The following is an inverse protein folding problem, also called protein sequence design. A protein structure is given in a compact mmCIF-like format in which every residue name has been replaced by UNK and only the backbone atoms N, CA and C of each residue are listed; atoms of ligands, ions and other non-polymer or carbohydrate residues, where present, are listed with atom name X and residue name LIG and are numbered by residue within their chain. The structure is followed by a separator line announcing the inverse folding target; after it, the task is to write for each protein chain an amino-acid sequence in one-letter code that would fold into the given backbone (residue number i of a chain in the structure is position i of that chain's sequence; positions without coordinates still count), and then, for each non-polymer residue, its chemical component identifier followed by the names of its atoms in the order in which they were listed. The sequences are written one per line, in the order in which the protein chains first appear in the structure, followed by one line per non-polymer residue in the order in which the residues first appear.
data_IF_234724458652
#
_entry.id   IF_234724458652
#
_cell.length_a   1.000
_cell.length_b   1.000
_cell.length_c   1.000
_cell.angle_alpha   90.00
_cell.angle_beta   90.00
_cell.angle_gamma   90.00
#
_symmetry.space_group_name_H-M   'P 1'
#
loop_
_entity.id
_entity.type
_entity.pdbx_description
1 polymer ?
#
# COMPACT_ATOMS: atom_id res chain seq x y z
N UNK A 1 -12.39 -8.09 -24.32
CA UNK A 1 -12.47 -9.28 -25.03
C UNK A 1 -13.16 -10.71 -25.07
N UNK A 2 -12.64 -11.60 -24.92
CA UNK A 2 -13.37 -13.00 -23.65
C UNK A 2 -14.71 -13.26 -23.49
N UNK A 3 -14.95 -12.15 -23.10
CA UNK A 3 -16.87 -11.51 -22.75
C UNK A 3 -17.12 -11.38 -24.10
N UNK A 4 -16.69 -10.98 -24.61
CA UNK A 4 -17.43 -10.85 -26.35
C UNK A 4 -17.68 -11.80 -27.03
N UNK A 5 -16.13 -12.64 -27.27
CA UNK A 5 -15.63 -13.86 -28.07
C UNK A 5 -16.81 -14.67 -27.55
N UNK A 6 -17.25 -15.14 -26.24
CA UNK A 6 -18.07 -16.14 -25.50
C UNK A 6 -19.35 -15.77 -26.20
N UNK A 7 -19.64 -14.40 -26.05
CA UNK A 7 -21.34 -14.13 -26.31
C UNK A 7 -21.54 -14.27 -27.87
N UNK A 8 -19.94 -14.67 -28.80
CA UNK A 8 -20.48 -14.51 -30.29
C UNK A 8 -20.43 -16.13 -30.17
N UNK A 9 -20.44 -17.12 -29.25
CA UNK A 9 -19.93 -19.02 -29.44
C UNK A 9 -21.35 -19.02 -30.67
N UNK A 10 -22.49 -19.18 -30.63
CA UNK A 10 -23.32 -19.47 -31.67
C UNK A 10 -23.23 -19.17 -33.16
N UNK A 11 -23.09 -17.41 -33.16
CA UNK A 11 -22.55 -17.52 -34.66
C UNK A 11 -21.16 -17.72 -35.23
N UNK A 12 -19.91 -17.87 -34.37
CA UNK A 12 -18.93 -18.49 -34.20
C UNK A 12 -19.64 -20.22 -35.16
N UNK A 13 -20.19 -20.92 -34.45
CA UNK A 13 -20.74 -21.72 -34.75
C UNK A 13 -21.63 -22.57 -35.82
N UNK A 14 -22.48 -21.30 -36.21
CA UNK A 14 -23.32 -21.03 -37.21
C UNK A 14 -21.75 -21.15 -38.30
N UNK A 15 -21.36 -20.02 -38.45
CA UNK A 15 -20.44 -19.85 -39.33
C UNK A 15 -19.66 -20.53 -39.50
N UNK A 16 -18.99 -21.53 -38.84
CA UNK A 16 -18.36 -23.13 -38.95
C UNK A 16 -19.22 -23.67 -39.92
N UNK A 17 -20.41 -23.89 -38.95
CA UNK A 17 -21.17 -25.41 -39.88
C UNK A 17 -21.48 -24.71 -41.50
N UNK A 18 -21.84 -23.10 -41.78
CA UNK A 18 -21.72 -22.95 -43.21
C UNK A 18 -20.68 -23.07 -44.26
N UNK A 19 -19.28 -22.93 -43.69
CA UNK A 19 -18.38 -23.33 -44.71
C UNK A 19 -18.20 -24.35 -44.70
N UNK A 20 -18.71 -25.48 -43.95
CA UNK A 20 -18.32 -27.03 -44.00
C UNK A 20 -16.81 -26.77 -42.74
N UNK A 21 -16.63 -26.51 -42.17
CA UNK A 21 -15.64 -26.42 -41.19
C UNK A 21 -15.51 -27.64 -40.25
N UNK A 22 -14.72 -28.21 -39.93
CA UNK A 22 -14.35 -29.55 -39.31
C UNK A 22 -14.10 -28.60 -37.86
N UNK A 23 -13.45 -27.59 -37.49
CA UNK A 23 -13.25 -27.36 -36.78
C UNK A 23 -14.32 -26.14 -35.69
N UNK A 24 -14.02 -27.14 -34.65
CA UNK A 24 -15.82 -26.50 -33.23
C UNK A 24 -14.78 -26.73 -32.21
N UNK A 25 -15.22 -26.01 -31.27
CA UNK A 25 -14.73 -25.45 -30.25
C UNK A 25 -15.91 -26.35 -29.33
N UNK A 26 -15.03 -27.36 -28.27
CA UNK A 26 -15.50 -28.48 -27.30
C UNK A 26 -16.29 -27.72 -26.33
N UNK A 27 -17.62 -28.24 -25.85
CA UNK A 27 -18.47 -28.12 -24.43
C UNK A 27 -17.10 -28.01 -23.29
N UNK A 28 -16.57 -28.42 -22.95
CA UNK A 28 -15.04 -27.82 -22.40
C UNK A 28 -14.27 -26.60 -22.48
N UNK A 29 -14.12 -26.28 -24.00
CA UNK A 29 -13.25 -25.15 -24.14
C UNK A 29 -14.03 -24.09 -23.76
N UNK A 30 -15.23 -24.48 -24.49
CA UNK A 30 -16.28 -23.06 -24.00
C UNK A 30 -16.29 -22.85 -22.58
N UNK A 31 -16.47 -24.09 -21.58
CA UNK A 31 -16.61 -24.08 -19.86
C UNK A 31 -15.31 -22.85 -19.66
N UNK A 32 -14.06 -23.52 -20.23
CA UNK A 32 -13.04 -22.74 -19.86
C UNK A 32 -12.59 -21.29 -20.10
N UNK A 33 -13.44 -21.12 -21.03
CA UNK A 33 -13.48 -19.74 -21.15
C UNK A 33 -14.23 -18.81 -20.50
N UNK A 34 -15.28 -19.37 -20.38
CA UNK A 34 -16.74 -18.69 -19.06
C UNK A 34 -15.98 -18.68 -17.90
N UNK A 35 -15.54 -20.49 -17.38
CA UNK A 35 -14.86 -20.02 -16.08
C UNK A 35 -13.55 -18.61 -15.76
N UNK A 36 -12.50 -18.43 -17.09
CA UNK A 36 -11.57 -17.31 -16.86
C UNK A 36 -12.60 -15.87 -16.92
N UNK A 37 -13.90 -15.87 -18.11
CA UNK A 37 -14.21 -14.76 -17.54
C UNK A 37 -14.70 -14.28 -16.09
N UNK A 38 -15.32 -15.32 -15.89
CA UNK A 38 -16.44 -15.17 -14.46
C UNK A 38 -14.93 -14.90 -12.88
N UNK A 39 -13.96 -15.69 -13.40
CA UNK A 39 -13.30 -15.58 -12.50
C UNK A 39 -12.50 -14.10 -12.54
N UNK A 40 -12.03 -13.95 -13.59
CA UNK A 40 -11.45 -12.30 -13.90
C UNK A 40 -12.21 -10.95 -13.37
N UNK A 41 -13.91 -10.87 -13.45
CA UNK A 41 -14.95 -10.15 -13.37
C UNK A 41 -14.49 -9.17 -12.15
N UNK A 42 -14.36 -10.02 -10.92
CA UNK A 42 -13.81 -9.64 -9.16
C UNK A 42 -12.84 -8.71 -9.73
N UNK A 43 -11.69 -9.11 -10.69
CA UNK A 43 -10.79 -7.86 -10.82
C UNK A 43 -10.54 -6.99 -11.36
N UNK A 44 -11.59 -7.18 -12.53
CA UNK A 44 -11.47 -5.85 -13.31
C UNK A 44 -12.71 -5.00 -11.98
N UNK A 45 -13.54 -5.14 -11.38
CA UNK A 45 -13.82 -4.22 -10.54
C UNK A 45 -13.02 -3.90 -9.30
N UNK A 46 -12.61 -4.40 -9.23
CA UNK A 46 -11.58 -4.10 -7.92
C UNK A 46 -10.49 -2.82 -8.42
N UNK A 47 -9.73 -3.28 -9.71
CA UNK A 47 -8.84 -2.75 -10.66
C UNK A 47 -9.50 -0.99 -10.83
N UNK A 48 -10.31 -0.82 -11.21
CA UNK A 48 -11.42 -0.18 -11.64
C UNK A 48 -12.28 0.94 -10.07
N UNK A 49 -12.12 0.57 -8.92
CA UNK A 49 -12.20 0.48 -7.53
C UNK A 49 -11.09 1.47 -6.74
N UNK A 50 -9.79 0.77 -7.25
CA UNK A 50 -8.64 1.24 -6.34
C UNK A 50 -8.21 2.18 -7.31
N UNK A 51 -8.58 2.36 -8.58
CA UNK A 51 -8.14 3.86 -9.71
C UNK A 51 -8.64 4.61 -9.96
N UNK A 52 -9.72 5.00 -8.32
CA UNK A 52 -10.20 5.97 -8.25
C UNK A 52 -9.72 7.10 -7.56
N UNK A 53 -9.95 8.24 -7.75
CA UNK A 53 -9.33 9.40 -7.30
C UNK A 53 -9.53 9.41 -5.62
N UNK A 54 -10.38 9.27 -4.67
CA UNK A 54 -10.72 9.21 -3.59
C UNK A 54 -10.22 7.66 -3.10
N UNK A 55 -10.06 6.59 -3.84
CA UNK A 55 -9.11 5.21 -3.23
C UNK A 55 -7.94 5.59 -2.40
N UNK A 56 -8.57 4.81 -1.17
CA UNK A 56 -7.48 5.09 -0.14
C UNK A 56 -7.27 3.24 0.58
N UNK A 57 -6.06 3.85 0.93
CA UNK A 57 -6.13 2.19 1.89
C UNK A 57 -6.96 1.18 2.18
N UNK A 58 -8.16 1.62 2.93
CA UNK A 58 -9.24 1.08 3.62
C UNK A 58 -10.04 0.51 2.30
N UNK A 59 -9.83 1.50 0.84
CA UNK A 59 -10.51 1.22 -0.41
C UNK A 59 -9.86 0.18 -0.61
N UNK A 60 -8.66 -0.44 -0.79
CA UNK A 60 -7.76 -1.15 -1.15
C UNK A 60 -8.07 -2.82 -0.34
N UNK A 61 -8.13 -2.37 0.88
CA UNK A 61 -8.45 -3.73 1.87
C UNK A 61 -9.25 -4.46 1.14
N UNK A 62 -10.43 -3.54 1.70
CA UNK A 62 -12.04 -3.68 1.57
C UNK A 62 -11.76 -4.14 0.09
N UNK A 63 -11.38 -3.94 -1.46
CA UNK A 63 -11.39 -4.73 -3.00
C UNK A 63 -10.73 -5.77 -2.38
N UNK A 64 -10.00 -6.26 -1.88
CA UNK A 64 -8.75 -7.15 -1.79
C UNK A 64 -9.76 -8.16 -1.18
N UNK A 65 -10.58 -8.07 -0.06
CA UNK A 65 -11.34 -9.00 0.80
C UNK A 65 -12.50 -8.98 -0.44
N UNK A 66 -13.21 -8.29 -0.93
CA UNK A 66 -14.06 -8.16 -2.23
C UNK A 66 -13.73 -9.54 -2.77
N UNK A 67 -12.55 -9.46 -4.18
CA UNK A 67 -11.76 -10.34 -5.06
C UNK A 67 -11.81 -11.56 -4.15
N UNK A 68 -11.33 -11.84 -3.14
CA UNK A 68 -10.89 -12.66 -2.70
C UNK A 68 -12.63 -14.22 -1.95
N UNK A 69 -13.86 -12.98 -1.27
CA UNK A 69 -15.16 -13.81 -1.06
C UNK A 69 -15.42 -13.71 -2.55
N UNK A 70 -15.64 -13.03 -4.04
CA UNK A 70 -15.78 -13.55 -4.91
C UNK A 70 -15.14 -14.63 -5.44
N UNK A 71 -13.76 -15.07 -5.66
CA UNK A 71 -13.22 -16.13 -5.99
C UNK A 71 -13.59 -17.33 -5.05
N UNK A 72 -13.31 -17.25 -3.66
CA UNK A 72 -13.99 -18.49 -3.02
C UNK A 72 -15.38 -19.13 -3.15
N UNK A 73 -16.42 -17.99 -3.48
CA UNK A 73 -17.78 -18.66 -3.66
C UNK A 73 -17.73 -19.01 -5.15
N UNK A 74 -17.01 -19.35 -5.83
CA UNK A 74 -16.75 -20.03 -7.27
C UNK A 74 -16.50 -21.61 -7.24
N UNK A 75 -15.49 -21.36 -6.51
CA UNK A 75 -14.99 -22.72 -6.16
C UNK A 75 -14.38 -23.94 -7.17
N UNK A 76 -13.86 -23.00 -8.28
CA UNK A 76 -13.14 -23.41 -9.10
C UNK A 76 -11.51 -24.27 -9.05
N UNK A 77 -10.97 -25.01 -9.92
CA UNK A 77 -9.37 -24.52 -9.87
C UNK A 77 -8.66 -23.40 -10.31
N UNK A 78 -9.10 -22.88 -10.99
CA UNK A 78 -8.76 -21.30 -11.38
C UNK A 78 -9.13 -20.53 -10.03
N UNK A 79 -9.97 -20.70 -9.55
CA UNK A 79 -10.37 -19.44 -8.69
C UNK A 79 -9.36 -19.77 -7.18
N UNK A 80 -9.58 -20.66 -6.95
CA UNK A 80 -8.71 -21.94 -6.20
C UNK A 80 -7.14 -20.69 -6.12
N UNK A 81 -6.64 -20.66 -7.24
CA UNK A 81 -4.99 -20.50 -7.88
C UNK A 81 -5.22 -19.20 -7.50
N UNK A 82 -5.91 -18.31 -8.09
CA UNK A 82 -5.75 -17.31 -8.29
C UNK A 82 -6.31 -16.40 -6.86
N UNK A 83 -7.06 -16.85 -5.99
CA UNK A 83 -6.65 -16.65 -4.53
C UNK A 83 -6.16 -16.62 -3.53
N UNK A 84 -4.92 -18.03 -3.94
CA UNK A 84 -3.87 -18.00 -3.19
C UNK A 84 -2.72 -16.99 -3.90
N UNK A 85 -2.61 -17.00 -5.03
CA UNK A 85 -2.00 -16.30 -5.54
C UNK A 85 -1.59 -14.33 -4.82
N UNK A 86 -3.11 -14.30 -5.03
CA UNK A 86 -3.55 -12.87 -4.49
C UNK A 86 -2.85 -13.01 -3.15
N UNK A 87 -3.52 -13.56 -2.09
CA UNK A 87 -3.04 -13.41 -0.77
C UNK A 87 -1.64 -13.73 -0.46
N UNK A 88 -0.95 -14.34 -1.21
CA UNK A 88 0.66 -14.39 -1.56
C UNK A 88 1.07 -12.56 -1.27
N UNK A 89 0.76 -11.96 -2.29
CA UNK A 89 0.71 -10.90 -2.94
C UNK A 89 0.41 -10.14 -1.99
N UNK A 90 -0.42 -10.02 -1.11
CA UNK A 90 -1.18 -9.22 0.06
C UNK A 90 -0.25 -9.35 1.07
N UNK A 91 0.57 -10.63 1.80
CA UNK A 91 1.02 -10.96 2.27
C UNK A 91 2.38 -10.30 2.58
N UNK A 92 3.01 -10.21 1.16
CA UNK A 92 4.45 -9.53 0.59
C UNK A 92 4.32 -8.00 0.52
N UNK A 93 3.34 -7.41 0.34
CA UNK A 93 3.30 -5.83 0.17
C UNK A 93 2.67 -5.03 1.68
N UNK A 94 1.46 -6.22 2.33
CA UNK A 94 1.38 -5.33 3.53
C UNK A 94 1.93 -4.68 4.61
N UNK A 95 1.31 -3.46 4.85
CA UNK A 95 2.05 -2.66 5.82
C UNK A 95 1.87 -2.16 6.95
N UNK A 96 2.26 -1.68 7.81
CA UNK A 96 1.75 -1.38 9.42
C UNK A 96 0.72 -0.41 9.39
N UNK A 97 0.75 0.73 7.97
CA UNK A 97 -0.15 1.75 8.21
C UNK A 97 -1.34 1.39 7.39
N UNK A 98 -1.62 -0.01 7.33
CA UNK A 98 -3.39 -0.60 6.98
C UNK A 98 -3.91 -0.42 8.13
N UNK A 99 -3.10 -1.02 9.26
CA UNK A 99 -3.44 -0.94 10.54
C UNK A 99 -3.67 -0.16 11.52
N UNK A 100 -2.91 0.99 11.00
CA UNK A 100 -2.80 2.18 11.84
C UNK A 100 -4.29 3.26 11.14
N UNK A 101 -4.44 2.94 10.06
CA UNK A 101 -5.77 3.37 9.30
C UNK A 101 -6.97 3.09 9.46
N UNK A 102 -6.94 1.59 10.08
CA UNK A 102 -8.28 0.85 10.26
C UNK A 102 -8.54 1.58 11.78
N UNK A 103 -7.34 1.46 12.55
CA UNK A 103 -7.51 1.83 14.19
C UNK A 103 -8.45 3.43 14.28
N UNK A 104 -7.56 4.14 13.44
CA UNK A 104 -7.83 5.32 13.32
C UNK A 104 -9.29 6.07 12.75
N UNK A 105 -9.67 4.75 12.03
CA UNK A 105 -11.36 4.89 11.40
C UNK A 105 -12.34 4.68 12.35
N UNK A 106 -12.10 3.95 12.73
CA UNK A 106 -12.90 2.92 13.69
C UNK A 106 -11.95 1.54 14.68
N UNK A 107 -11.84 2.54 16.17
CA UNK A 107 -10.87 1.37 17.20
C UNK A 107 -12.20 0.13 17.31
N UNK A 108 -13.44 0.22 17.43
CA UNK A 108 -14.11 -0.94 17.33
C UNK A 108 -13.78 -1.88 16.30
N UNK A 109 -13.74 -1.57 15.05
CA UNK A 109 -13.77 -2.26 13.48
C UNK A 109 -12.27 -2.68 14.05
N UNK A 110 -11.25 -2.07 14.54
CA UNK A 110 -9.85 -3.15 14.54
C UNK A 110 -9.83 -3.69 15.94
N UNK A 111 -10.66 -3.78 16.75
CA UNK A 111 -10.67 -4.68 17.83
C UNK A 111 -11.16 -6.22 16.97
N UNK A 112 -12.11 -6.11 16.27
CA UNK A 112 -12.88 -6.93 15.53
C UNK A 112 -11.49 -7.99 14.85
N UNK A 113 -11.04 -6.83 13.99
CA UNK A 113 -10.16 -7.26 13.14
C UNK A 113 -8.82 -8.08 13.61
N UNK A 114 -8.43 -7.82 14.73
CA UNK A 114 -7.39 -8.63 15.39
C UNK A 114 -7.57 -10.09 15.86
N UNK A 115 -9.14 -10.57 16.24
CA UNK A 115 -9.76 -11.38 16.02
C UNK A 115 -9.85 -12.51 15.19
N UNK A 116 -9.61 -12.03 13.65
CA UNK A 116 -9.57 -12.35 12.83
C UNK A 116 -8.74 -13.92 12.46
N UNK A 117 -8.98 -14.92 12.12
CA UNK A 117 -8.00 -16.08 11.82
C UNK A 117 -7.20 -15.79 10.44
N UNK A 118 -7.67 -14.76 9.68
CA UNK A 118 -7.02 -14.95 8.58
C UNK A 118 -6.07 -14.08 7.99
N UNK A 119 -4.73 -14.66 8.33
CA UNK A 119 -3.19 -14.26 8.46
C UNK A 119 -2.98 -13.31 7.04
N UNK A 120 -3.74 -13.27 6.39
CA UNK A 120 -3.79 -12.32 5.07
C UNK A 120 -3.60 -10.98 4.59
N UNK A 121 -4.74 -10.85 6.16
CA UNK A 121 -5.34 -9.27 6.06
C UNK A 121 -4.88 -9.20 7.46
N UNK A 122 -3.33 -9.53 8.37
CA UNK A 122 -2.68 -9.43 9.33
C UNK A 122 -2.72 -7.91 10.01
N UNK A 123 -3.17 -7.31 11.06
CA UNK A 123 -3.21 -6.11 11.63
C UNK A 123 -2.56 -6.05 12.75
N UNK A 124 -1.05 -5.11 12.82
CA UNK A 124 -0.37 -4.82 13.70
C UNK A 124 -1.06 -4.63 15.13
N UNK A 125 -0.29 -4.82 16.72
CA UNK A 125 -1.16 -5.02 17.62
C UNK A 125 -1.06 -3.09 18.51
N UNK A 126 -1.30 -2.69 18.78
CA UNK A 126 -1.70 -1.31 19.36
C UNK A 126 -0.40 -0.63 19.92
N UNK A 127 0.53 -1.38 19.99
CA UNK A 127 1.43 -0.74 20.90
C UNK A 127 2.79 -0.79 19.09
N UNK A 128 2.88 -1.55 18.41
CA UNK A 128 3.04 -1.10 17.39
C UNK A 128 2.24 -0.07 16.34
N UNK A 129 1.27 -0.16 16.08
CA UNK A 129 0.56 1.15 16.04
C UNK A 129 0.72 2.40 16.43
N UNK A 130 0.74 2.51 18.06
CA UNK A 130 1.46 3.96 18.47
C UNK A 130 2.99 4.19 17.41
N UNK A 131 3.79 2.88 17.88
CA UNK A 131 5.35 3.24 17.42
C UNK A 131 5.18 4.25 16.12
N UNK A 132 4.40 3.43 14.91
CA UNK A 132 3.99 4.04 13.40
C UNK A 132 3.37 5.68 13.72
N UNK A 133 2.44 5.98 14.70
CA UNK A 133 2.00 7.06 14.62
C UNK A 133 2.97 8.07 15.26
N UNK A 134 3.92 7.21 16.20
CA UNK A 134 5.34 8.19 16.41
C UNK A 134 6.17 8.63 15.19
N UNK A 135 6.41 7.84 14.64
CA UNK A 135 7.02 8.04 13.45
C UNK A 135 6.62 8.89 12.22
N UNK A 136 4.87 8.66 11.86
CA UNK A 136 4.61 9.54 11.57
C UNK A 136 4.50 10.99 11.60
N UNK A 137 4.10 11.54 12.95
CA UNK A 137 4.10 13.16 13.54
C UNK A 137 5.66 13.55 13.91
N UNK A 138 6.10 12.61 13.64
CA UNK A 138 7.57 13.18 13.34
C UNK A 138 8.69 13.62 12.55
N UNK A 139 8.02 12.35 11.09
CA UNK A 139 8.03 13.23 10.31
C UNK A 139 7.04 14.51 9.46
N UNK A 140 5.96 14.25 10.06
CA UNK A 140 5.13 15.41 9.57
C UNK A 140 5.30 16.90 10.19
N UNK A 141 5.73 17.05 11.68
CA UNK A 141 5.95 17.45 12.72
C UNK A 141 7.33 18.32 11.87
N UNK A 142 8.09 17.47 11.55
CA UNK A 142 10.09 17.90 11.59
C UNK A 142 10.17 18.16 10.42
N UNK A 143 9.06 18.40 9.26
CA UNK A 143 9.22 18.95 8.11
C UNK A 143 8.74 20.14 7.95
N UNK A 144 8.11 21.16 8.75
CA UNK A 144 7.42 22.15 9.10
C UNK A 144 8.79 23.35 9.35
N UNK A 145 9.89 22.74 9.66
CA UNK A 145 11.41 24.13 10.04
C UNK A 145 11.83 24.82 9.05
N UNK A 146 11.77 23.80 7.87
CA UNK A 146 12.22 23.93 6.69
C UNK A 146 11.85 25.29 5.82
N UNK A 147 12.15 26.62 6.28
CA UNK A 147 12.06 27.58 5.45
C UNK A 147 12.31 27.83 4.42
N UNK A 148 11.56 28.23 3.26
CA UNK A 148 11.97 28.41 1.98
C UNK A 148 13.41 29.04 1.93
N UNK A 149 14.79 28.59 1.36
CA UNK A 149 15.86 29.58 1.00
C UNK A 149 16.13 29.19 -0.43
N UNK A 150 15.21 30.15 -1.59
CA UNK A 150 15.42 29.78 -2.89
C UNK A 150 16.50 30.66 -3.44
N UNK A 151 17.56 30.15 -3.95
CA UNK A 151 18.78 30.33 -4.28
C UNK A 151 18.88 30.10 -5.65
N UNK A 152 18.63 30.57 -6.76
CA UNK A 152 19.26 30.84 -7.97
C UNK A 152 20.43 29.90 -8.58
N UNK A 153 20.01 29.33 -10.02
CA UNK A 153 20.31 28.91 -10.69
C UNK A 153 21.90 30.27 -11.41
N UNK A 154 22.80 29.45 -11.79
CA UNK A 154 23.77 29.42 -12.57
C UNK A 154 25.04 28.75 -12.71
N UNK A 155 25.01 27.99 -14.02
CA UNK A 155 26.26 27.46 -14.64
C UNK A 155 27.65 26.95 -13.95
N UNK A 156 27.96 25.70 -14.37
CA UNK A 156 29.07 24.86 -14.97
C UNK A 156 29.85 25.44 -15.80
N UNK A 157 31.11 25.40 -16.52
CA UNK A 157 31.43 23.99 -16.17
C UNK A 157 33.13 22.89 -16.12
N UNK A 158 33.01 21.76 -16.51
CA UNK A 158 33.95 20.68 -15.94
C UNK A 158 35.70 21.21 -16.04
N UNK A 159 36.38 20.32 -15.65
CA UNK A 159 37.22 19.32 -16.30
C UNK A 159 38.94 19.34 -15.44
N UNK A 160 39.25 17.79 -15.65
CA UNK A 160 40.83 17.83 -15.64
C UNK A 160 41.72 17.12 -14.33
N UNK A 161 41.10 15.80 -14.47
CA UNK A 161 42.50 14.99 -13.42
C UNK A 161 43.66 15.26 -12.91
N UNK A 162 44.52 14.83 -11.77
CA UNK A 162 44.99 13.76 -11.83
C UNK A 162 45.89 13.60 -10.55
N UNK A 163 46.47 12.26 -10.55
CA UNK A 163 45.36 11.25 -9.43
C UNK A 163 47.53 11.34 -8.45
N UNK A 164 47.50 12.33 -8.02
CA UNK A 164 48.33 12.21 -6.41
C UNK A 164 47.60 13.02 -5.30
N UNK A 165 46.19 12.93 -5.62
CA UNK A 165 45.24 13.52 -4.09
C UNK A 165 44.72 12.87 -3.26
N UNK A 166 45.14 11.36 -3.89
CA UNK A 166 44.26 10.46 -3.37
C UNK A 166 44.01 9.75 -1.81
N UNK A 167 45.24 10.20 -1.21
CA UNK A 167 45.69 10.02 0.13
C UNK A 167 45.45 11.21 1.30
N UNK A 168 45.72 12.86 0.06
CA UNK A 168 45.20 13.56 1.21
C UNK A 168 43.24 13.48 1.52
N UNK A 169 42.96 13.26 -0.16
CA UNK A 169 41.65 13.55 -0.41
C UNK A 169 40.83 12.49 0.27
N UNK A 170 41.18 11.18 0.89
CA UNK A 170 40.35 10.57 1.70
C UNK A 170 40.48 10.80 3.08
N UNK A 171 41.73 11.11 3.54
CA UNK A 171 42.11 11.88 4.38
C UNK A 171 40.91 12.99 4.81
N UNK A 172 40.69 14.17 4.44
CA UNK A 172 39.96 14.64 4.06
C UNK A 172 38.37 14.61 3.94
N UNK A 173 37.69 13.65 3.23
CA UNK A 173 36.63 12.66 3.24
C UNK A 173 36.82 12.14 3.91
N UNK A 174 37.03 11.80 5.04
CA UNK A 174 36.94 10.83 6.12
C UNK A 174 36.77 11.91 7.45
N UNK A 175 37.61 13.33 6.80
CA UNK A 175 37.58 14.40 8.30
C UNK A 175 35.85 14.99 8.26
N UNK A 176 35.56 15.05 6.89
CA UNK A 176 34.39 15.69 6.47
C UNK A 176 33.67 14.91 6.79
N UNK A 177 33.38 13.31 6.94
CA UNK A 177 32.53 12.58 7.28
C UNK A 177 32.33 12.27 8.48
N UNK A 178 33.42 12.77 8.96
CA UNK A 178 33.35 12.56 11.09
C UNK A 178 33.41 14.03 11.20
N UNK A 179 33.30 15.37 10.46
CA UNK A 179 32.55 16.42 10.78
C UNK A 179 31.29 16.62 10.78
N UNK A 180 30.49 16.02 9.53
CA UNK A 180 29.25 15.77 8.97
C UNK A 180 29.20 15.00 10.16
N UNK A 181 29.35 13.45 10.50
CA UNK A 181 28.36 13.00 11.64
C UNK A 181 28.87 13.60 12.82
N UNK A 182 30.11 14.38 13.25
CA UNK A 182 29.59 15.07 14.88
C UNK A 182 28.64 16.35 14.62
N UNK A 183 28.52 17.18 13.66
CA UNK A 183 27.50 18.21 12.87
C UNK A 183 25.97 17.66 13.21
N UNK A 184 25.84 16.41 12.78
CA UNK A 184 24.86 15.46 12.58
C UNK A 184 24.18 15.18 14.41
N UNK A 185 25.49 15.52 15.28
CA UNK A 185 25.53 15.19 16.70
C UNK A 185 25.44 16.18 17.31
N UNK A 186 24.77 17.69 17.18
CA UNK A 186 24.62 18.56 17.98
C UNK A 186 22.80 18.84 17.71
N UNK A 187 22.04 19.24 18.02
CA UNK A 187 21.60 19.36 20.10
C UNK A 187 20.53 18.96 20.15
N UNK A 188 19.87 18.08 21.20
CA UNK A 188 18.73 17.02 21.30
C UNK A 188 17.98 18.31 22.60
N UNK A 189 18.25 19.49 22.40
CA UNK A 189 17.49 20.79 22.90
C UNK A 189 16.12 20.48 22.42
N UNK A 190 15.38 19.59 22.23
CA UNK A 190 14.04 19.27 21.92
C UNK A 190 13.79 18.98 23.54
N UNK A 191 12.92 19.72 24.10
CA UNK A 191 12.48 18.60 25.01
C UNK A 191 11.41 17.70 24.28
N UNK A 192 11.75 16.70 24.44
CA UNK A 192 11.30 15.23 23.80
C UNK A 192 9.91 15.40 24.03
N UNK A 193 8.81 15.91 23.08
CA UNK A 193 7.20 15.82 23.61
C UNK A 193 7.47 14.45 23.44
N UNK A 194 6.82 13.86 24.48
CA UNK A 194 6.56 12.31 24.96
C UNK A 194 5.32 12.07 24.36
N UNK A 195 5.24 12.00 23.25
CA UNK A 195 4.37 12.03 22.52
C UNK A 195 3.97 10.28 22.60
N UNK A 196 4.87 9.28 23.29
CA UNK A 196 4.31 8.13 23.73
C UNK A 196 3.57 8.07 25.01
N UNK A 197 3.62 8.96 26.14
CA UNK A 197 2.89 9.28 27.32
C UNK A 197 1.34 9.76 26.68
N UNK A 198 1.26 11.09 25.90
CA UNK A 198 0.33 11.92 25.47
C UNK A 198 -0.40 10.58 24.44
N UNK A 199 -0.03 10.26 23.60
CA UNK A 199 -0.93 8.72 22.52
C UNK A 199 -1.40 7.86 23.39
N UNK A 200 -1.03 7.19 24.51
CA UNK A 200 -1.62 6.48 25.49
C UNK A 200 -3.04 7.11 25.68
N UNK A 201 -2.48 8.19 26.44
CA UNK A 201 -4.03 9.01 26.86
C UNK A 201 -4.92 9.68 25.48
N UNK A 202 -4.62 9.81 24.61
CA UNK A 202 -5.40 10.12 23.45
C UNK A 202 -6.27 8.65 23.05
N UNK A 203 -4.88 8.01 22.76
CA UNK A 203 -5.67 6.60 22.24
C UNK A 203 -7.12 6.07 23.21
N UNK A 204 -6.64 6.22 24.83
CA UNK A 204 -7.70 5.75 25.28
C UNK A 204 -8.65 6.84 25.54
N UNK A 205 -9.10 7.71 25.26
CA UNK A 205 -10.14 8.67 25.10
C UNK A 205 -10.73 8.33 23.89
N UNK A 206 -10.20 8.39 22.50
CA UNK A 206 -10.56 7.79 21.22
C UNK A 206 -11.57 6.40 21.49
N UNK A 207 -10.83 5.38 22.31
CA UNK A 207 -11.50 4.48 22.40
C UNK A 207 -12.74 4.09 23.20
N UNK A 208 -12.82 5.52 24.25
CA UNK A 208 -13.73 5.58 24.49
C UNK A 208 -15.07 6.03 24.30
N UNK A 209 -14.62 7.21 23.69
CA UNK A 209 -15.50 8.46 23.16
C UNK A 209 -15.40 8.40 21.86
N UNK A 210 -15.28 7.79 20.96
CA UNK A 210 -15.03 7.87 19.74
C UNK A 210 -14.49 8.76 18.93
N UNK A 211 -13.90 9.95 19.66
CA UNK A 211 -13.49 11.04 18.61
C UNK A 211 -12.20 10.94 19.20
N UNK A 212 -11.16 11.64 17.65
CA UNK A 212 -9.62 11.59 17.70
C UNK A 212 -9.44 12.72 18.10
N UNK A 213 -8.47 13.11 19.14
CA UNK A 213 -7.69 13.93 19.73
C UNK A 213 -6.88 14.30 18.42
N UNK A 214 -5.92 15.67 18.58
CA UNK A 214 -5.51 16.42 17.74
C UNK A 214 -4.05 15.68 16.89
N UNK A 215 -3.20 14.65 17.28
CA UNK A 215 -2.58 14.28 16.77
C UNK A 215 -2.45 12.83 16.05
N UNK A 216 -3.82 12.50 16.53
CA UNK A 216 -4.52 10.96 16.09
C UNK A 216 -5.30 11.19 14.72
N UNK A 217 -5.98 12.98 14.84
CA UNK A 217 -6.17 13.54 13.35
C UNK A 217 -5.26 14.30 12.70
N UNK A 218 -4.27 14.82 12.77
CA UNK A 218 -3.21 14.83 11.78
C UNK A 218 -2.28 13.72 11.36
N UNK A 219 -2.40 12.47 11.81
CA UNK A 219 -1.52 11.65 11.63
C UNK A 219 -2.87 10.54 10.58
N UNK A 220 -4.02 11.05 10.56
CA UNK A 220 -5.13 10.19 10.03
C UNK A 220 -4.83 10.99 8.65
N UNK A 221 -5.13 12.84 8.72
CA UNK A 221 -5.47 13.47 7.45
C UNK A 221 -4.27 13.28 6.69
N UNK A 222 -3.12 13.04 7.16
CA UNK A 222 -1.42 12.74 6.33
C UNK A 222 -1.81 11.88 5.64
N UNK A 223 -1.99 10.50 6.39
CA UNK A 223 -2.34 8.98 5.74
C UNK A 223 -3.49 8.98 4.42
N UNK A 224 -4.31 9.93 4.56
CA UNK A 224 -5.43 10.20 3.78
C UNK A 224 -4.81 10.48 2.30
N UNK A 225 -3.82 11.47 2.51
CA UNK A 225 -2.96 12.58 1.61
C UNK A 225 -1.95 11.48 0.42
N UNK A 226 -1.53 10.80 1.21
CA UNK A 226 -0.45 9.57 0.78
C UNK A 226 -1.48 8.52 -0.73
#
# INVERSE_FOLDING_TARGET
MLQRFYNLKNCIDKALIDIGSDMKFSDEEWFMINDLIVNLQPFKLGVEALCRRESTLITADTTFRFILDKLQKQDTVLSNQLSKSLRERIQERRTELTGVLIYLQNPKKYDQETKNTDHTFFVPKKAAIRQEIIRILEKVIGVGDNEYESEVFEKTPEAGTSATATLTLKKELEKQLKQEKETFKKKSDKKQKDYEKILKKEMACFESDGIRGQYLTLVYDYILTV
#
